data_IF_069974526568
#
_entry.id   IF_069974526568
#
_cell.length_a   1.000
_cell.length_b   1.000
_cell.length_c   1.000
_cell.angle_alpha   90.00
_cell.angle_beta   90.00
_cell.angle_gamma   90.00
#
_symmetry.space_group_name_H-M   'P 1'
#
loop_
_entity.id
_entity.type
_entity.pdbx_description
1 polymer ?
#
# COMPACT_ATOMS: atom_id res chain seq x y z
N UNK A 1 16.14 11.24 -27.89
CA UNK A 1 15.20 11.05 -28.94
C UNK A 1 14.66 9.62 -28.24
N UNK A 2 13.83 9.62 -27.56
CA UNK A 2 13.10 8.15 -27.26
C UNK A 2 12.38 7.43 -28.33
N UNK A 3 13.01 6.20 -28.49
CA UNK A 3 12.60 5.57 -29.83
C UNK A 3 10.59 4.95 -29.42
N UNK A 4 10.06 4.65 -29.85
CA UNK A 4 8.57 3.77 -29.70
C UNK A 4 8.52 2.73 -29.42
N UNK A 5 9.79 1.61 -30.08
CA UNK A 5 9.82 0.59 -29.13
C UNK A 5 10.06 0.99 -27.08
N UNK A 6 11.60 2.16 -27.16
CA UNK A 6 11.58 2.48 -25.91
C UNK A 6 10.21 2.92 -25.17
N UNK A 7 9.23 3.20 -25.34
CA UNK A 7 8.43 3.68 -25.01
C UNK A 7 7.56 2.81 -24.48
N UNK A 8 6.60 1.98 -25.71
CA UNK A 8 6.01 0.64 -25.67
C UNK A 8 6.65 -0.20 -24.16
N UNK A 9 8.42 -0.17 -24.35
CA UNK A 9 8.35 -1.02 -23.15
C UNK A 9 8.25 -0.59 -21.85
N UNK A 10 8.62 0.91 -21.46
CA UNK A 10 8.33 2.04 -20.59
C UNK A 10 6.90 1.68 -19.85
N UNK A 11 5.89 1.90 -20.66
CA UNK A 11 4.46 1.51 -20.54
C UNK A 11 4.47 -0.03 -20.07
N UNK A 12 4.85 -0.78 -20.94
CA UNK A 12 4.96 -2.05 -20.11
C UNK A 12 4.98 -2.22 -19.30
N UNK A 13 6.29 -2.04 -18.43
CA UNK A 13 7.11 -1.77 -17.18
C UNK A 13 6.08 -1.05 -16.00
N UNK A 14 5.37 0.17 -16.48
CA UNK A 14 4.83 1.11 -15.42
C UNK A 14 3.65 -0.18 -15.44
N UNK A 15 2.47 -0.68 -16.31
CA UNK A 15 1.36 -1.54 -16.67
C UNK A 15 1.97 -2.83 -15.55
N UNK A 16 3.25 -3.17 -15.73
CA UNK A 16 3.96 -4.39 -14.54
C UNK A 16 3.86 -3.84 -12.92
N UNK A 17 4.52 -2.77 -13.40
CA UNK A 17 4.36 -2.12 -11.69
C UNK A 17 2.91 -1.64 -10.75
N UNK A 18 2.03 -1.42 -11.49
CA UNK A 18 0.64 -1.21 -11.13
C UNK A 18 -0.14 -1.94 -11.00
N UNK A 19 0.50 -3.73 -11.13
CA UNK A 19 -0.31 -4.89 -11.04
C UNK A 19 -0.14 -5.01 -9.25
N UNK A 20 0.93 -4.46 -8.65
CA UNK A 20 1.12 -4.32 -7.34
C UNK A 20 0.25 -3.78 -6.47
N UNK A 21 -0.47 -3.07 -7.25
CA UNK A 21 -2.04 -2.49 -6.40
C UNK A 21 -3.10 -3.59 -5.78
N UNK A 22 -3.27 -4.39 -7.03
CA UNK A 22 -3.80 -5.50 -6.34
C UNK A 22 -3.61 -6.69 -5.38
N UNK A 23 -2.08 -6.67 -5.02
CA UNK A 23 -1.69 -6.84 -3.96
C UNK A 23 -1.96 -5.75 -2.52
N UNK A 24 -1.85 -4.79 -2.74
CA UNK A 24 -1.76 -4.12 -1.74
C UNK A 24 -3.19 -4.26 -1.13
N UNK A 25 -4.36 -3.88 -2.27
CA UNK A 25 -6.14 -4.00 -1.93
C UNK A 25 -6.02 -5.24 -1.18
N UNK A 26 -5.55 -6.28 -1.89
CA UNK A 26 -5.66 -7.82 -0.87
C UNK A 26 -4.93 -7.43 0.80
N UNK A 27 -3.66 -7.11 0.73
CA UNK A 27 -3.52 -6.92 2.32
C UNK A 27 -4.16 -6.03 2.75
N UNK A 28 -4.36 -4.94 2.68
CA UNK A 28 -5.38 -4.04 3.38
C UNK A 28 -6.48 -4.74 3.82
N UNK A 29 -7.54 -5.36 2.98
CA UNK A 29 -8.54 -5.57 3.31
C UNK A 29 -8.37 -6.74 4.26
N UNK A 30 -7.07 -7.61 4.29
CA UNK A 30 -6.78 -8.82 5.08
C UNK A 30 -6.71 -8.04 6.40
N UNK A 31 -5.78 -7.23 6.63
CA UNK A 31 -5.65 -6.60 8.11
C UNK A 31 -6.97 -5.69 8.51
N UNK A 32 -7.65 -5.50 7.56
CA UNK A 32 -9.01 -4.52 8.09
C UNK A 32 -9.68 -5.96 8.74
N UNK A 33 -9.78 -6.89 8.36
CA UNK A 33 -10.32 -8.32 8.57
C UNK A 33 -9.83 -8.62 10.27
N UNK A 34 -9.13 -8.57 10.17
CA UNK A 34 -7.61 -8.73 11.96
C UNK A 34 -8.52 -7.38 12.99
N UNK A 35 -8.22 -6.55 12.31
CA UNK A 35 -8.59 -5.74 13.06
C UNK A 35 -10.15 -5.33 13.56
N UNK A 36 -11.01 -5.81 12.82
CA UNK A 36 -12.78 -6.31 12.99
C UNK A 36 -12.32 -7.15 14.15
N UNK A 37 -12.11 -8.50 13.49
CA UNK A 37 -11.74 -9.48 14.85
C UNK A 37 -11.16 -8.95 16.30
N UNK A 38 -10.24 -8.17 16.45
CA UNK A 38 -9.39 -7.68 17.62
C UNK A 38 -10.57 -6.82 18.06
N UNK A 39 -11.14 -5.69 17.38
CA UNK A 39 -12.54 -4.92 17.93
C UNK A 39 -13.34 -5.88 18.17
N UNK A 40 -13.67 -6.87 17.72
CA UNK A 40 -15.12 -7.47 18.27
C UNK A 40 -14.62 -8.34 19.59
N UNK A 41 -12.99 -8.68 19.79
CA UNK A 41 -12.73 -9.28 21.01
C UNK A 41 -12.92 -8.03 22.11
N UNK A 42 -12.13 -6.97 22.34
CA UNK A 42 -12.33 -5.68 22.86
C UNK A 42 -13.89 -5.36 23.27
N UNK A 43 -14.92 -5.23 22.47
CA UNK A 43 -15.96 -4.70 22.17
C UNK A 43 -17.07 -5.69 23.09
N UNK A 44 -16.64 -6.90 23.22
CA UNK A 44 -17.56 -8.08 23.85
C UNK A 44 -17.54 -7.80 25.33
N UNK A 45 -18.46 -8.28 26.17
CA UNK A 45 -18.71 -8.36 27.41
C UNK A 45 -18.06 -9.39 28.07
N UNK A 46 -16.92 -10.10 27.19
CA UNK A 46 -15.69 -10.66 27.98
C UNK A 46 -14.74 -9.35 28.62
N UNK A 47 -14.99 -8.37 28.07
CA UNK A 47 -14.03 -6.98 28.91
C UNK A 47 -14.68 -6.66 30.08
N UNK A 48 -16.11 -7.36 30.55
CA UNK A 48 -17.25 -6.79 31.81
C UNK A 48 -16.94 -8.08 32.53
N UNK A 49 -16.40 -9.08 32.35
CA UNK A 49 -16.15 -10.62 33.05
C UNK A 49 -14.52 -10.23 33.80
N UNK A 50 -14.38 -9.34 33.66
CA UNK A 50 -12.74 -8.99 34.68
C UNK A 50 -13.34 -8.64 35.80
N UNK A 51 -12.92 -9.29 36.73
CA UNK A 51 -13.64 -8.71 38.61
C UNK A 51 -13.14 -7.81 38.84
N UNK A 52 -11.40 -7.33 38.25
CA UNK A 52 -10.74 -6.55 38.97
C UNK A 52 -9.90 -5.49 37.89
N UNK A 53 -9.60 -4.59 37.58
CA UNK A 53 -8.84 -3.36 36.76
C UNK A 53 -7.56 -4.40 36.61
N UNK A 54 -7.09 -4.76 37.51
CA UNK A 54 -5.29 -5.50 37.14
C UNK A 54 -5.28 -6.10 36.47
N UNK A 55 -6.55 -7.16 36.44
CA UNK A 55 -7.14 -8.19 35.49
C UNK A 55 -7.32 -7.68 34.12
N UNK A 56 -7.54 -7.04 33.61
CA UNK A 56 -7.71 -6.42 32.28
C UNK A 56 -6.96 -5.69 32.19
N UNK A 57 -6.06 -5.03 33.10
CA UNK A 57 -4.99 -3.90 32.30
C UNK A 57 -3.68 -5.58 32.32
N UNK A 58 -3.72 -6.71 33.04
CA UNK A 58 -2.71 -7.80 32.35
C UNK A 58 -3.25 -7.85 31.22
N UNK A 59 -4.39 -8.78 30.72
CA UNK A 59 -5.40 -9.24 29.71
C UNK A 59 -4.40 -7.71 28.53
N UNK A 60 -4.63 -6.79 28.87
CA UNK A 60 -4.56 -5.89 27.33
C UNK A 60 -3.48 -5.88 27.60
N UNK A 61 -2.09 -5.82 28.18
CA UNK A 61 -0.69 -5.78 28.26
C UNK A 61 -0.47 -7.51 27.24
N UNK A 62 -1.08 -8.44 27.70
CA UNK A 62 -0.24 -9.33 27.68
C UNK A 62 -1.21 -10.22 26.04
N UNK A 63 -2.45 -9.56 25.50
CA UNK A 63 -2.60 -10.59 24.82
C UNK A 63 -3.37 -9.03 23.54
N UNK A 64 -4.11 -8.19 24.18
CA UNK A 64 -4.48 -6.81 23.01
C UNK A 64 -3.83 -6.16 22.67
N UNK A 65 -2.54 -5.97 23.05
CA UNK A 65 -1.87 -4.54 22.52
C UNK A 65 -1.14 -5.41 22.16
N UNK A 66 -0.08 -6.93 21.92
CA UNK A 66 0.75 -7.68 21.15
C UNK A 66 -0.47 -7.71 20.10
N UNK A 67 -1.24 -8.31 19.95
CA UNK A 67 -2.24 -8.69 19.04
C UNK A 67 -2.42 -7.47 17.71
N UNK A 68 -2.78 -6.11 18.42
CA UNK A 68 -2.27 -4.84 17.55
C UNK A 68 -1.55 -4.79 16.94
N UNK A 69 -0.17 -5.02 17.66
CA UNK A 69 0.96 -4.55 17.29
C UNK A 69 1.39 -5.56 16.00
N UNK A 70 1.03 -6.70 16.22
CA UNK A 70 1.69 -7.77 15.15
C UNK A 70 0.59 -7.97 13.77
N UNK A 71 -1.01 -6.58 14.26
CA UNK A 71 -1.81 -7.02 13.25
C UNK A 71 -0.92 -5.44 12.50
N UNK A 72 -1.00 -4.29 12.93
CA UNK A 72 0.07 -3.17 12.55
C UNK A 72 1.75 -3.86 11.53
N UNK A 73 2.77 -4.74 12.28
CA UNK A 73 3.61 -4.66 11.70
C UNK A 73 3.63 -6.13 10.50
N UNK A 74 2.19 -6.77 10.44
CA UNK A 74 1.65 -7.57 8.99
C UNK A 74 1.31 -6.25 8.34
N UNK A 75 0.52 -5.52 8.55
CA UNK A 75 -0.27 -4.80 7.54
C UNK A 75 1.22 -3.29 6.75
N UNK A 76 2.04 -3.03 7.65
CA UNK A 76 3.32 -2.64 7.39
C UNK A 76 4.32 -2.91 6.03
N UNK A 77 4.79 -4.26 6.87
CA UNK A 77 5.44 -5.32 5.48
C UNK A 77 4.78 -6.39 5.02
N UNK A 78 3.67 -5.82 4.51
CA UNK A 78 2.53 -6.31 3.40
C UNK A 78 2.44 -5.51 2.40
N UNK A 79 2.28 -4.24 3.10
CA UNK A 79 2.22 -2.84 2.19
C UNK A 79 3.37 -1.93 1.62
N UNK A 80 4.14 -1.90 2.33
CA UNK A 80 5.49 -1.02 2.22
C UNK A 80 6.15 -1.40 0.60
N UNK A 81 6.89 -2.71 0.65
CA UNK A 81 7.21 -2.99 -0.51
C UNK A 81 6.23 -3.05 -2.01
N UNK A 82 5.21 -2.96 -2.22
CA UNK A 82 4.38 -2.62 -2.91
C UNK A 82 3.78 -0.79 -2.81
N UNK A 83 4.07 -0.07 -2.10
CA UNK A 83 3.74 1.52 -1.94
C UNK A 83 5.41 1.60 -2.49
N UNK A 84 6.36 1.37 -2.35
CA UNK A 84 7.38 1.65 -2.86
C UNK A 84 7.55 1.07 -4.52
N UNK A 85 6.44 0.21 -4.83
CA UNK A 85 6.43 -0.15 -6.43
C UNK A 85 5.34 0.91 -7.04
N UNK A 86 4.55 1.33 -6.30
CA UNK A 86 3.64 2.32 -7.24
C UNK A 86 4.26 3.55 -7.12
N UNK A 87 5.00 4.21 -6.08
CA UNK A 87 5.92 5.33 -6.54
C UNK A 87 7.02 5.02 -7.38
N UNK A 88 7.73 4.28 -7.52
CA UNK A 88 8.26 4.06 -8.56
C UNK A 88 7.58 3.87 -9.62
N UNK A 89 6.40 3.51 -9.82
CA UNK A 89 5.44 3.80 -11.54
C UNK A 89 4.76 4.72 -11.48
N UNK A 90 4.61 5.42 -10.89
CA UNK A 90 4.87 7.27 -10.64
C UNK A 90 5.44 8.06 -11.43
N UNK A 91 6.71 7.69 -10.50
CA UNK A 91 8.06 8.40 -11.13
C UNK A 91 8.32 8.20 -12.57
N UNK A 92 8.47 6.98 -12.89
CA UNK A 92 8.60 6.20 -14.86
C UNK A 92 7.49 7.21 -15.01
N UNK A 93 6.33 6.70 -14.80
CA UNK A 93 4.96 7.38 -15.45
C UNK A 93 5.35 8.87 -15.85
N UNK A 94 5.60 9.98 -14.84
CA UNK A 94 5.80 11.29 -14.68
C UNK A 94 7.37 11.58 -15.73
N UNK A 95 8.61 10.88 -15.29
CA UNK A 95 9.14 10.72 -16.63
C UNK A 95 8.82 10.49 -18.03
N UNK A 96 8.25 9.40 -18.47
CA UNK A 96 7.76 9.55 -19.20
C UNK A 96 6.76 10.43 -19.83
N UNK A 97 6.02 11.07 -19.66
CA UNK A 97 5.02 12.24 -19.56
C UNK A 97 5.68 13.62 -19.84
N UNK A 98 7.12 13.68 -19.54
CA UNK A 98 7.89 14.91 -20.02
C UNK A 98 8.57 14.63 -21.10
N UNK A 99 9.06 13.44 -21.19
CA UNK A 99 9.55 12.85 -22.92
C UNK A 99 8.57 13.17 -23.74
N UNK A 100 7.39 12.94 -23.82
CA UNK A 100 6.48 13.14 -24.54
C UNK A 100 6.04 14.24 -25.04
N UNK A 101 5.85 15.19 -23.86
CA UNK A 101 5.63 16.34 -24.37
C UNK A 101 7.12 16.95 -24.67
N UNK A 102 8.13 16.77 -24.65
CA UNK A 102 9.13 17.32 -25.30
C UNK A 102 9.13 16.62 -26.49
N UNK A 103 8.94 15.47 -26.78
CA UNK A 103 8.45 15.15 -28.57
C UNK A 103 7.45 16.01 -28.93
N UNK A 104 6.33 16.22 -28.47
CA UNK A 104 5.34 16.74 -29.18
C UNK A 104 5.41 18.43 -29.21
N UNK A 105 6.22 19.30 -28.62
CA UNK A 105 7.28 20.50 -28.50
C UNK A 105 8.09 20.69 -29.50
N UNK A 106 8.50 19.85 -29.40
CA UNK A 106 9.98 19.46 -30.67
C UNK A 106 9.40 18.75 -32.41
N UNK A 107 7.89 18.26 -32.22
CA UNK A 107 7.67 18.67 -33.60
C UNK A 107 6.96 19.72 -33.80
N UNK A 108 6.16 20.39 -33.41
CA UNK A 108 5.62 21.93 -33.52
C UNK A 108 7.01 22.96 -34.07
N UNK A 109 8.21 22.74 -33.33
CA UNK A 109 9.23 23.25 -33.46
C UNK A 109 9.87 23.23 -35.09
N UNK A 110 10.03 22.68 -36.19
CA UNK A 110 10.17 22.06 -37.04
C UNK A 110 9.64 22.43 -38.04
N UNK A 111 8.47 23.24 -38.06
CA UNK A 111 7.82 23.78 -39.48
C UNK A 111 7.54 25.77 -39.59
N UNK A 112 8.32 25.88 -39.15
CA UNK A 112 8.91 27.83 -39.36
C UNK A 112 10.31 27.91 -39.18
#
# INVERSE_FOLDING_TARGET
>A
MISFREMLDGIQRIGDLLKATEDVEEAVERSKASLVDLRTMLDTDRLRQFESMDELVDYLQRVAIPQLTGAQDTLEGATDPHFKRLNLASEQASKLMVRLQMLDDSSLGGLF
#
